data_IF_174981418349
#
_entry.id   IF_174981418349
#
_cell.length_a   1.000
_cell.length_b   1.000
_cell.length_c   1.000
_cell.angle_alpha   90.00
_cell.angle_beta   90.00
_cell.angle_gamma   90.00
#
_symmetry.space_group_name_H-M   'P 1'
#
loop_
_entity.id
_entity.type
_entity.pdbx_description
1 polymer ?
#
# COMPACT_ATOMS: atom_id res chain seq x y z
N UNK A 1 -16.62 -16.50 -8.64
CA UNK A 1 -15.96 -17.36 -7.25
C UNK A 1 -15.68 -15.63 -6.56
N UNK A 2 -16.13 -15.56 -5.19
CA UNK A 2 -16.13 -14.53 -4.19
C UNK A 2 -14.52 -14.78 -3.98
N UNK A 3 -13.39 -14.45 -4.21
CA UNK A 3 -12.45 -14.79 -3.28
C UNK A 3 -12.41 -14.05 -1.68
N UNK A 4 -11.85 -15.45 -1.10
CA UNK A 4 -12.23 -15.32 0.17
C UNK A 4 -11.15 -14.03 0.62
N UNK A 5 -11.28 -13.19 0.74
CA UNK A 5 -10.42 -11.92 1.44
C UNK A 5 -9.96 -12.62 2.39
N UNK A 6 -8.48 -12.68 2.45
CA UNK A 6 -8.01 -13.74 3.47
C UNK A 6 -7.47 -12.21 4.30
N UNK A 7 -8.25 -12.58 5.27
CA UNK A 7 -7.64 -11.21 6.64
C UNK A 7 -6.01 -11.45 7.64
N UNK A 8 -5.65 -10.69 7.14
CA UNK A 8 -4.54 -10.62 8.07
C UNK A 8 -4.04 -9.91 8.87
N UNK A 9 -3.19 -10.16 9.92
CA UNK A 9 -3.06 -9.74 11.16
C UNK A 9 -2.19 -8.23 10.55
N UNK A 10 -2.17 -7.23 11.16
CA UNK A 10 -1.42 -6.19 11.14
C UNK A 10 0.34 -6.29 11.30
N UNK A 11 0.54 -7.20 12.02
CA UNK A 11 1.95 -7.71 12.20
C UNK A 11 2.59 -8.24 10.81
N UNK A 12 1.19 -9.56 10.75
CA UNK A 12 2.06 -10.11 8.91
C UNK A 12 1.94 -9.48 8.31
N UNK A 13 0.83 -8.11 7.68
CA UNK A 13 1.35 -7.00 6.83
C UNK A 13 2.31 -6.59 6.86
N UNK A 14 2.90 -5.92 7.89
CA UNK A 14 4.36 -5.27 7.97
C UNK A 14 5.06 -6.24 7.75
N UNK A 15 5.30 -7.23 7.71
CA UNK A 15 6.43 -8.34 7.85
C UNK A 15 6.74 -9.07 5.99
N UNK A 16 4.95 -8.44 5.18
CA UNK A 16 5.16 -8.92 4.11
C UNK A 16 5.34 -7.65 3.26
N UNK A 17 5.19 -5.83 3.73
CA UNK A 17 5.68 -5.20 3.01
C UNK A 17 6.93 -4.59 2.73
N UNK A 18 7.79 -5.28 4.12
CA UNK A 18 9.59 -5.59 3.79
C UNK A 18 10.05 -5.47 2.73
N UNK A 19 9.21 -6.61 1.68
CA UNK A 19 9.75 -7.03 0.53
C UNK A 19 9.13 -7.26 -0.53
N UNK A 20 7.98 -6.35 -0.41
CA UNK A 20 7.10 -6.08 -1.70
C UNK A 20 7.76 -5.08 -2.69
N UNK A 21 7.69 -5.47 -3.87
CA UNK A 21 7.81 -4.29 -5.06
C UNK A 21 6.79 -3.46 -4.96
N UNK A 22 5.73 -3.72 -4.63
CA UNK A 22 4.41 -2.99 -4.89
C UNK A 22 3.67 -2.64 -3.56
N UNK A 23 3.67 -1.27 -2.90
CA UNK A 23 3.41 -0.54 -1.65
C UNK A 23 1.80 -1.02 -1.77
N UNK A 24 0.74 -1.62 -0.28
CA UNK A 24 -0.24 -1.65 -0.22
C UNK A 24 -0.88 -1.24 0.76
N UNK A 25 -2.03 -0.75 0.71
CA UNK A 25 -2.57 -0.16 2.45
C UNK A 25 -3.73 -1.33 2.84
N UNK A 26 -3.18 -0.92 3.93
CA UNK A 26 -4.56 -2.27 4.66
C UNK A 26 -5.23 -1.80 5.52
N UNK A 27 -6.76 -2.29 5.75
CA UNK A 27 -7.72 -1.76 6.17
C UNK A 27 -8.82 -2.50 6.84
N UNK A 28 -8.82 -2.76 7.89
CA UNK A 28 -9.45 -3.95 8.67
C UNK A 28 -9.27 -5.82 8.41
N UNK A 29 -8.18 -6.06 8.01
CA UNK A 29 -8.06 -7.21 7.63
C UNK A 29 -7.71 -7.41 6.30
N UNK A 30 -8.06 -6.55 5.49
CA UNK A 30 -7.67 -6.40 3.76
C UNK A 30 -6.58 -5.94 3.50
N UNK A 31 -6.06 -6.45 2.29
CA UNK A 31 -5.09 -5.50 1.70
C UNK A 31 -5.29 -4.73 0.25
N UNK A 32 -4.82 -3.41 -0.03
CA UNK A 32 -5.50 -3.12 -1.42
C UNK A 32 -4.18 -2.84 -1.85
N UNK A 33 -4.22 -3.02 -2.96
CA UNK A 33 -3.02 -2.69 -4.14
C UNK A 33 -3.02 -0.80 -4.19
N UNK A 34 -1.81 -0.75 -3.52
CA UNK A 34 -1.96 1.17 -3.82
C UNK A 34 -1.49 1.21 -5.21
N UNK A 35 -2.29 1.84 -5.75
CA UNK A 35 -1.65 2.45 -7.15
C UNK A 35 -0.63 3.37 -7.71
N UNK A 36 0.81 3.48 -6.56
CA UNK A 36 1.86 4.66 -6.43
C UNK A 36 2.97 4.24 -7.27
N UNK A 37 2.72 3.35 -7.89
CA UNK A 37 3.66 3.22 -9.12
C UNK A 37 3.76 3.80 -10.17
N UNK A 38 3.49 5.23 -10.31
CA UNK A 38 3.38 6.48 -11.16
C UNK A 38 4.44 7.09 -10.88
N UNK A 39 5.35 7.45 -11.81
CA UNK A 39 6.28 8.52 -11.36
C UNK A 39 5.92 10.04 -11.13
N UNK A 40 4.35 10.29 -12.31
CA UNK A 40 3.74 11.57 -11.78
C UNK A 40 3.35 11.80 -10.33
N UNK A 41 2.68 10.52 -10.10
CA UNK A 41 2.01 10.82 -8.44
C UNK A 41 3.11 11.22 -7.52
N UNK A 42 4.16 9.97 -7.58
CA UNK A 42 5.44 10.65 -7.09
C UNK A 42 5.54 11.45 -6.52
N UNK A 43 6.03 12.92 -7.69
CA UNK A 43 6.04 13.84 -8.23
C UNK A 43 5.67 14.88 -7.29
N UNK A 44 3.95 14.67 -7.36
CA UNK A 44 3.12 15.92 -6.98
C UNK A 44 3.44 15.52 -5.46
N UNK A 45 3.40 14.14 -4.97
CA UNK A 45 3.38 14.06 -3.66
C UNK A 45 4.45 14.46 -3.03
N UNK A 46 6.18 14.47 -3.80
CA UNK A 46 7.02 15.35 -3.04
C UNK A 46 7.39 16.59 -3.15
N UNK A 47 6.27 17.19 -4.47
CA UNK A 47 6.06 18.89 -4.05
C UNK A 47 5.63 19.23 -2.82
N UNK A 48 4.21 18.50 -2.73
CA UNK A 48 3.39 19.35 -1.27
C UNK A 48 4.40 19.02 -0.44
N UNK A 49 5.02 17.81 -0.19
CA UNK A 49 5.71 17.91 0.89
C UNK A 49 7.07 18.53 1.36
N UNK A 50 6.97 19.40 0.08
CA UNK A 50 8.21 20.23 -0.09
C UNK A 50 7.60 21.86 0.63
N UNK A 51 6.19 22.00 0.00
CA UNK A 51 5.92 23.19 0.66
C UNK A 51 5.03 23.43 2.19
N UNK A 52 5.30 22.39 2.66
CA UNK A 52 4.64 22.35 4.34
C UNK A 52 5.97 22.61 5.27
#
# INVERSE_FOLDING_TARGET
MKLATAFISTTDYFEREKTNPIRHEYFDGEIFPMSDGNEEYSNVRWHIYKLQ
#
